data_IF_799238463816
#
_entry.id   IF_799238463816
#
_cell.length_a   1.000
_cell.length_b   1.000
_cell.length_c   1.000
_cell.angle_alpha   90.00
_cell.angle_beta   90.00
_cell.angle_gamma   90.00
#
_symmetry.space_group_name_H-M   'P 1'
#
loop_
_entity.id
_entity.type
_entity.pdbx_description
1 polymer ?
#
# COMPACT_ATOMS: atom_id res chain seq x y z
N UNK A 1 1.40 2.08 1.49
CA UNK A 1 2.92 1.01 0.78
C UNK A 1 2.98 0.56 -0.36
N UNK A 2 4.31 0.79 -0.80
CA UNK A 2 3.97 0.35 -2.70
C UNK A 2 5.03 -1.24 -2.35
N UNK A 3 5.11 -1.95 -3.08
CA UNK A 3 6.00 -3.16 -3.38
C UNK A 3 5.98 -3.54 -4.52
N UNK A 4 7.68 -4.01 -4.19
CA UNK A 4 8.04 -4.18 -5.43
C UNK A 4 8.72 -5.79 -5.07
N UNK A 5 8.74 -6.41 -6.26
CA UNK A 5 9.54 -8.13 -6.11
C UNK A 5 10.95 -7.82 -6.34
N UNK A 6 11.93 -8.87 -5.86
CA UNK A 6 13.29 -9.29 -5.76
C UNK A 6 13.61 -9.33 -7.11
N UNK A 7 13.05 -9.99 -8.31
CA UNK A 7 13.56 -9.83 -9.30
C UNK A 7 12.94 -8.49 -10.86
N UNK A 8 11.96 -7.28 -10.30
CA UNK A 8 11.18 -6.32 -10.77
C UNK A 8 11.70 -5.02 -10.74
N UNK A 9 11.18 -4.16 -11.17
CA UNK A 9 11.88 -2.51 -10.99
C UNK A 9 10.69 -2.06 -11.28
N UNK A 10 10.43 -0.80 -10.08
CA UNK A 10 9.12 -0.14 -10.11
C UNK A 10 9.25 1.06 -11.56
N UNK A 11 8.01 0.94 -12.08
CA UNK A 11 8.49 1.75 -13.36
C UNK A 11 7.67 3.69 -12.41
N UNK A 12 6.71 3.61 -11.49
CA UNK A 12 6.27 4.72 -11.01
C UNK A 12 6.91 5.00 -10.17
N UNK A 13 7.01 6.05 -9.84
CA UNK A 13 7.81 7.06 -8.19
C UNK A 13 6.33 7.10 -7.27
N UNK A 14 6.80 6.94 -5.75
CA UNK A 14 6.32 7.07 -4.88
C UNK A 14 5.03 8.68 -4.93
N UNK A 15 5.50 9.60 -5.37
CA UNK A 15 5.13 10.84 -5.82
C UNK A 15 4.03 10.61 -6.85
N UNK A 16 3.98 9.59 -7.73
CA UNK A 16 2.72 9.42 -9.03
C UNK A 16 1.70 8.55 -7.88
N UNK A 17 2.13 8.02 -7.14
CA UNK A 17 0.77 8.03 -6.25
C UNK A 17 0.37 8.85 -5.41
N UNK A 18 1.18 9.54 -4.51
CA UNK A 18 0.75 10.62 -3.55
C UNK A 18 -0.12 11.69 -4.35
N UNK A 19 0.37 11.86 -5.30
CA UNK A 19 0.08 12.60 -6.18
C UNK A 19 -1.91 12.71 -6.51
N UNK A 20 -1.38 11.28 -7.19
CA UNK A 20 -2.88 10.90 -7.61
C UNK A 20 -3.63 10.51 -6.84
N UNK A 21 -3.69 9.92 -5.37
CA UNK A 21 -4.65 9.79 -4.48
C UNK A 21 -5.19 10.53 -3.38
N UNK A 22 -4.12 11.84 -3.16
CA UNK A 22 -4.42 12.63 -1.89
C UNK A 22 -4.33 14.25 -2.88
N UNK A 23 -3.81 14.48 -3.98
CA UNK A 23 -4.03 16.04 -4.91
C UNK A 23 -4.54 16.17 -6.29
N UNK A 24 -4.84 14.98 -6.60
CA UNK A 24 -5.29 14.90 -7.92
C UNK A 24 -6.67 15.37 -7.50
N UNK A 25 -7.17 16.49 -8.92
CA UNK A 25 -9.48 16.53 -8.80
C UNK A 25 -10.10 14.90 -9.21
N UNK A 26 -9.80 14.24 -9.32
CA UNK A 26 -9.72 12.53 -9.58
C UNK A 26 -9.86 12.12 -8.83
N UNK A 27 -8.60 12.52 -7.80
CA UNK A 27 -7.98 10.87 -6.93
C UNK A 27 -9.03 10.58 -5.95
N UNK A 28 -8.60 10.14 -5.56
CA UNK A 28 -9.30 9.18 -3.92
C UNK A 28 -9.55 10.27 -3.24
N UNK A 29 -9.47 11.54 -2.65
CA UNK A 29 -9.76 12.40 -1.61
C UNK A 29 -10.24 13.25 -2.45
N UNK A 30 -10.21 13.66 -3.73
CA UNK A 30 -11.67 13.99 -4.43
C UNK A 30 -12.76 13.39 -4.73
N UNK A 31 -12.80 12.56 -4.94
CA UNK A 31 -13.87 11.17 -5.22
C UNK A 31 -14.59 10.89 -3.83
N UNK A 32 -13.94 11.11 -2.84
CA UNK A 32 -14.27 11.12 -1.33
C UNK A 32 -15.00 11.88 -0.76
N UNK A 33 -14.64 13.44 -0.93
CA UNK A 33 -15.35 14.88 -0.82
C UNK A 33 -16.13 14.48 -0.99
N UNK A 34 -16.64 14.40 -2.46
CA UNK A 34 -17.69 14.45 -3.29
C UNK A 34 -19.03 14.01 -2.50
N UNK A 35 -18.83 12.61 -2.90
CA UNK A 35 -19.46 11.68 -2.60
C UNK A 35 -19.92 11.32 -1.15
N UNK A 36 -19.12 11.83 -0.27
CA UNK A 36 -19.54 11.77 1.38
C UNK A 36 -19.98 13.57 1.39
N UNK A 37 -20.31 14.29 0.49
CA UNK A 37 -20.59 16.05 0.86
C UNK A 37 -19.90 16.54 1.43
N UNK A 38 -18.34 16.13 1.64
CA UNK A 38 -17.49 16.85 2.62
C UNK A 38 -17.45 16.03 3.88
N UNK A 39 -18.19 15.17 4.18
CA UNK A 39 -18.51 14.45 5.52
C UNK A 39 -17.19 13.33 5.81
N UNK A 40 -16.70 13.01 5.10
CA UNK A 40 -15.59 12.04 5.21
C UNK A 40 -14.22 12.86 4.80
N UNK A 41 -13.31 12.71 5.89
CA UNK A 41 -11.74 13.31 5.37
C UNK A 41 -10.81 12.35 5.07
N UNK A 42 -10.15 11.89 3.99
CA UNK A 42 -9.71 10.95 3.98
C UNK A 42 -7.72 11.20 3.78
N UNK A 43 -6.87 11.31 4.52
CA UNK A 43 -5.68 11.32 4.33
C UNK A 43 -4.76 10.31 4.71
N UNK A 44 -3.32 10.29 3.74
CA UNK A 44 -2.38 9.55 3.82
C UNK A 44 -1.86 9.55 5.58
N UNK A 45 -1.90 10.09 6.24
CA UNK A 45 -1.41 9.99 7.92
C UNK A 45 -0.16 11.27 7.21
N UNK A 46 1.24 11.50 8.28
CA UNK A 46 2.16 12.10 8.06
C UNK A 46 3.18 12.07 6.66
N UNK A 47 2.74 10.63 6.31
CA UNK A 47 3.99 10.18 5.28
C UNK A 47 3.18 10.10 4.12
N UNK A 48 2.11 10.11 3.84
CA UNK A 48 1.24 9.81 2.86
C UNK A 48 1.42 8.60 2.07
N UNK A 49 1.50 8.21 1.02
CA UNK A 49 2.17 7.09 0.22
C UNK A 49 3.28 6.56 0.93
N UNK A 50 3.72 5.41 2.01
CA UNK A 50 4.98 4.90 2.38
C UNK A 50 5.65 4.29 0.45
N UNK A 51 6.28 4.42 0.59
CA UNK A 51 7.74 4.76 -0.68
C UNK A 51 8.11 3.14 -0.91
N UNK A 52 8.22 2.46 -1.63
CA UNK A 52 8.36 1.35 -2.39
C UNK A 52 9.28 0.39 -1.23
N UNK A 53 8.85 -0.76 -1.05
CA UNK A 53 9.45 -1.09 0.02
C UNK A 53 9.84 -2.82 -1.03
N UNK A 54 11.38 -3.61 -0.90
CA UNK A 54 12.03 -4.71 -1.79
C UNK A 54 11.46 -5.67 -1.30
N UNK A 55 10.87 -6.52 -1.54
CA UNK A 55 10.60 -7.98 -1.34
C UNK A 55 11.56 -8.90 -1.12
N UNK A 56 11.55 -9.63 -0.54
CA UNK A 56 13.00 -10.53 -0.45
C UNK A 56 12.76 -11.73 -1.68
N UNK A 57 11.36 -12.43 -2.17
CA UNK A 57 11.49 -13.04 -2.73
C UNK A 57 10.60 -12.38 -4.36
N UNK A 58 10.42 -13.20 -5.48
CA UNK A 58 10.48 -12.95 -6.54
C UNK A 58 8.68 -12.66 -6.75
N UNK A 59 8.54 -12.24 -8.16
CA UNK A 59 6.72 -11.86 -8.34
C UNK A 59 6.35 -13.38 -8.68
N UNK A 60 7.12 -14.56 -9.17
CA UNK A 60 6.44 -15.95 -9.42
C UNK A 60 5.99 -16.90 -8.17
N UNK A 61 7.19 -16.16 -6.61
CA UNK A 61 6.87 -17.27 -5.89
C UNK A 61 5.88 -16.26 -5.16
N UNK A 62 5.18 -15.05 -4.96
CA UNK A 62 4.06 -14.65 -4.28
C UNK A 62 2.73 -15.22 -5.30
N UNK A 63 2.93 -14.81 -6.41
CA UNK A 63 1.99 -15.19 -7.48
C UNK A 63 1.42 -16.01 -7.88
N UNK A 64 2.63 -17.43 -8.08
CA UNK A 64 1.96 -18.47 -8.24
C UNK A 64 0.61 -19.22 -8.03
N UNK A 65 -0.07 -19.39 -8.67
CA UNK A 65 -1.43 -20.37 -8.62
C UNK A 65 -0.98 -21.70 -7.42
N UNK A 66 -1.89 -21.82 -6.81
CA UNK A 66 -1.97 -23.29 -6.09
C UNK A 66 -2.61 -24.59 -7.29
N UNK A 67 -2.76 -25.22 -7.19
CA UNK A 67 -3.78 -26.40 -7.53
C UNK A 67 -5.33 -25.82 -8.09
N UNK A 68 -6.25 -25.28 -7.08
CA UNK A 68 -7.40 -24.72 -7.36
C UNK A 68 -7.45 -23.23 -7.81
N UNK A 69 -5.81 -22.68 -8.49
CA UNK A 69 -6.12 -21.51 -9.13
C UNK A 69 -5.80 -20.00 -8.63
N UNK A 70 -5.12 -20.05 -7.42
CA UNK A 70 -5.67 -19.05 -6.18
C UNK A 70 -3.94 -18.91 -6.19
N UNK A 71 -3.61 -17.42 -6.06
CA UNK A 71 -2.28 -17.30 -5.51
C UNK A 71 -1.60 -17.57 -4.13
N UNK A 72 -0.74 -18.22 -3.81
CA UNK A 72 -0.54 -19.79 -2.83
C UNK A 72 0.02 -18.63 -1.78
N UNK A 73 0.39 -17.47 -1.83
CA UNK A 73 1.97 -17.38 -1.14
C UNK A 73 1.21 -15.40 -0.69
N UNK A 74 0.12 -14.96 -0.91
CA UNK A 74 -0.37 -13.60 -0.81
C UNK A 74 -0.12 -13.18 0.26
N UNK A 75 -0.58 -14.00 0.97
CA UNK A 75 -0.32 -13.81 2.49
C UNK A 75 1.33 -13.60 3.59
N UNK A 76 2.08 -14.11 2.91
CA UNK A 76 3.63 -14.30 3.19
C UNK A 76 3.94 -12.75 2.29
N UNK A 77 3.45 -12.45 1.42
CA UNK A 77 4.02 -11.41 0.65
C UNK A 77 3.61 -9.95 1.74
N UNK A 78 2.52 -10.11 2.53
CA UNK A 78 2.35 -9.21 3.41
C UNK A 78 3.12 -9.30 4.19
N UNK A 79 3.55 -10.80 5.08
CA UNK A 79 3.98 -10.26 6.65
C UNK A 79 5.37 -10.24 6.14
N UNK A 80 6.30 -10.61 4.88
CA UNK A 80 7.44 -10.06 4.27
C UNK A 80 7.09 -8.76 3.99
N UNK A 81 6.54 -7.92 3.64
CA UNK A 81 6.33 -6.47 3.87
C UNK A 81 6.73 -5.85 4.81
N UNK A 82 5.37 -6.57 5.34
CA UNK A 82 5.57 -5.66 6.90
C UNK A 82 6.71 -5.92 7.71
N UNK A 83 7.49 -6.96 7.67
CA UNK A 83 8.84 -7.27 8.26
C UNK A 83 9.35 -6.48 8.31
N UNK A 84 9.85 -6.15 6.77
CA UNK A 84 10.62 -5.30 5.83
C UNK A 84 10.60 -4.09 6.23
N UNK A 85 9.40 -3.39 6.35
CA UNK A 85 9.00 -2.19 6.87
C UNK A 85 9.24 -2.07 8.00
N UNK A 86 9.29 -2.66 8.92
CA UNK A 86 8.84 -2.68 10.66
C UNK A 86 10.29 -1.65 11.27
N UNK A 87 11.07 -1.92 11.06
CA UNK A 87 12.47 -0.78 11.41
C UNK A 87 12.43 0.38 10.88
N UNK A 88 11.59 0.94 10.07
CA UNK A 88 11.51 2.04 9.29
C UNK A 88 10.22 2.67 9.29
N UNK A 89 8.86 2.01 9.69
CA UNK A 89 7.56 2.21 9.93
C UNK A 89 7.07 2.47 10.85
N UNK A 90 6.70 3.93 11.29
CA UNK A 90 5.76 3.18 12.51
C UNK A 90 4.19 3.13 12.16
N UNK A 91 3.95 2.02 12.15
CA UNK A 91 2.55 1.55 11.77
C UNK A 91 1.63 2.04 13.36
N UNK A 92 1.79 2.07 14.42
CA UNK A 92 1.05 2.78 15.38
C UNK A 92 0.20 4.03 14.80
N UNK A 93 0.70 4.83 14.03
CA UNK A 93 -0.32 6.58 13.11
C UNK A 93 -1.06 5.84 12.29
N UNK A 94 -1.04 4.09 12.01
CA UNK A 94 -2.40 3.94 11.09
C UNK A 94 -3.24 2.80 11.87
N UNK A 95 -2.87 2.39 13.48
CA UNK A 95 -3.49 1.48 14.05
C UNK A 95 -5.00 2.62 14.75
N UNK A 96 -5.62 2.49 14.95
CA UNK A 96 -7.17 2.84 15.38
C UNK A 96 -7.03 3.03 16.64
N UNK A 97 -6.65 4.21 17.22
CA UNK A 97 -6.90 4.94 18.35
C UNK A 97 -8.04 4.47 19.82
N UNK A 98 -9.07 3.98 18.78
CA UNK A 98 -10.41 3.94 19.76
C UNK A 98 -10.25 2.48 20.07
N UNK A 99 -9.87 1.50 19.47
CA UNK A 99 -9.67 0.00 19.93
C UNK A 99 -11.59 -0.54 19.75
N UNK A 100 -12.27 0.24 19.17
CA UNK A 100 -13.70 -0.68 18.74
C UNK A 100 -13.75 -1.44 17.62
#
# INVERSE_FOLDING_TARGET
MLLNFADRQASYSRRDFNDFLFADSKGLTAYYDEVSYGKLNIQGGTSGVIDWIQLPENHQFYGRNNSAGYDANIGVMIEDALSVADSNIDFSQYADENND
#
